data_IF_059976855098
#
_entry.id   IF_059976855098
#
_cell.length_a   1.000
_cell.length_b   1.000
_cell.length_c   1.000
_cell.angle_alpha   90.00
_cell.angle_beta   90.00
_cell.angle_gamma   90.00
#
_symmetry.space_group_name_H-M   'P 1'
#
loop_
_entity.id
_entity.type
_entity.pdbx_description
1 polymer ?
#
# COMPACT_ATOMS: atom_id res chain seq x y z
N UNK A 1 45.36 -38.56 72.18
CA UNK A 1 45.95 -39.05 71.19
C UNK A 1 45.89 -40.28 70.10
N UNK A 2 46.07 -39.83 68.57
CA UNK A 2 46.14 -40.60 67.62
C UNK A 2 45.18 -41.82 66.76
N UNK A 3 45.06 -41.26 65.67
CA UNK A 3 44.13 -42.00 64.30
C UNK A 3 43.29 -42.31 64.60
N UNK A 4 42.18 -42.55 63.60
CA UNK A 4 42.42 -43.11 62.28
C UNK A 4 41.63 -42.91 61.31
N UNK A 5 42.34 -43.11 59.82
CA UNK A 5 42.18 -42.87 58.66
C UNK A 5 40.41 -43.21 58.34
N UNK A 6 39.48 -42.90 57.54
CA UNK A 6 38.73 -43.24 56.46
C UNK A 6 38.83 -42.81 55.34
N UNK A 7 38.96 -43.81 54.38
CA UNK A 7 39.46 -43.76 52.99
C UNK A 7 38.90 -43.03 51.70
N UNK A 8 39.42 -42.31 51.04
CA UNK A 8 38.44 -41.63 49.55
C UNK A 8 39.02 -42.65 48.91
N UNK A 9 37.51 -43.08 48.46
CA UNK A 9 37.93 -44.17 46.58
C UNK A 9 36.91 -44.24 46.08
N UNK A 10 36.23 -44.99 44.75
CA UNK A 10 36.53 -43.83 43.63
C UNK A 10 35.31 -44.12 42.91
N UNK A 11 33.96 -42.86 43.04
CA UNK A 11 33.51 -43.18 41.77
C UNK A 11 32.86 -42.08 41.12
N UNK A 12 32.78 -41.94 40.27
CA UNK A 12 31.57 -41.39 39.25
C UNK A 12 31.62 -39.95 39.72
N UNK A 13 32.36 -38.75 38.80
CA UNK A 13 31.86 -38.09 38.25
C UNK A 13 32.10 -37.62 36.70
N UNK A 14 31.48 -38.91 35.75
CA UNK A 14 31.75 -38.46 34.40
C UNK A 14 30.27 -37.64 33.92
N UNK A 15 30.75 -36.62 33.24
CA UNK A 15 30.21 -36.33 31.93
C UNK A 15 28.82 -36.00 32.25
N UNK A 16 28.75 -34.15 32.14
CA UNK A 16 27.52 -33.68 31.68
C UNK A 16 28.20 -32.47 31.30
N UNK A 17 28.97 -32.46 30.34
CA UNK A 17 29.04 -31.40 29.23
C UNK A 17 27.67 -31.17 28.94
N UNK A 18 26.58 -30.07 29.48
CA UNK A 18 25.75 -29.72 29.00
C UNK A 18 25.66 -28.90 27.70
N UNK A 19 25.71 -29.51 26.39
CA UNK A 19 25.69 -28.66 24.70
C UNK A 19 24.52 -28.05 25.00
N UNK A 20 24.72 -26.55 25.29
CA UNK A 20 23.41 -25.50 24.81
C UNK A 20 23.74 -25.35 23.13
N UNK A 21 22.79 -26.36 22.68
CA UNK A 21 23.06 -25.67 21.27
C UNK A 21 21.78 -24.31 21.11
N UNK A 22 22.35 -23.36 20.14
CA UNK A 22 21.21 -22.26 20.03
C UNK A 22 20.35 -23.16 19.26
N UNK A 23 18.95 -22.67 19.63
CA UNK A 23 17.33 -22.46 18.80
C UNK A 23 17.89 -21.82 17.88
N UNK A 24 18.21 -22.17 16.73
CA UNK A 24 17.95 -21.47 15.44
C UNK A 24 16.51 -21.27 15.25
N UNK A 25 15.99 -20.09 15.81
CA UNK A 25 14.30 -20.23 14.93
C UNK A 25 14.65 -19.45 13.55
N UNK A 26 14.29 -20.44 13.26
CA UNK A 26 13.37 -20.22 11.38
C UNK A 26 12.98 -18.93 11.66
N UNK A 27 13.24 -18.18 10.80
CA UNK A 27 12.55 -16.59 10.75
C UNK A 27 11.72 -17.41 9.40
N UNK A 28 9.89 -17.28 9.79
CA UNK A 28 9.48 -17.32 8.05
C UNK A 28 9.60 -15.92 7.45
N UNK A 29 9.74 -16.27 6.00
CA UNK A 29 9.79 -15.10 5.07
C UNK A 29 8.92 -14.57 4.90
N UNK A 30 8.79 -13.16 5.29
CA UNK A 30 7.48 -12.61 5.72
C UNK A 30 7.52 -11.99 4.27
N UNK A 31 6.36 -12.62 3.17
CA UNK A 31 6.55 -12.41 1.50
C UNK A 31 5.70 -11.12 1.58
N UNK A 32 6.32 -10.39 1.59
CA UNK A 32 6.00 -8.46 1.18
C UNK A 32 5.40 -9.13 -0.39
N UNK A 33 4.07 -9.39 -0.52
CA UNK A 33 3.30 -9.03 -1.97
C UNK A 33 3.32 -7.68 -2.02
N UNK A 34 4.08 -7.33 -3.43
CA UNK A 34 4.20 -6.34 -3.96
C UNK A 34 3.08 -6.00 -5.04
N UNK A 35 1.66 -5.41 -4.61
CA UNK A 35 0.97 -5.63 -5.44
C UNK A 35 0.92 -4.47 -6.54
N UNK A 36 1.91 -4.34 -7.12
CA UNK A 36 2.03 -3.42 -8.72
C UNK A 36 0.88 -3.36 -9.23
N UNK A 37 0.36 -1.96 -9.09
CA UNK A 37 -0.96 -1.35 -9.65
C UNK A 37 -0.62 -1.52 -10.88
N UNK A 38 -0.91 -1.94 -12.03
CA UNK A 38 -1.06 -2.04 -13.38
C UNK A 38 -1.12 -0.35 -13.37
N UNK A 39 -0.33 0.55 -14.27
CA UNK A 39 -1.00 1.91 -14.26
C UNK A 39 -1.28 1.69 -16.04
N UNK A 40 -2.94 1.73 -15.54
CA UNK A 40 -3.45 1.88 -16.86
C UNK A 40 -3.19 2.60 -17.72
N UNK A 41 -2.85 3.05 -19.36
CA UNK A 41 -2.08 3.47 -20.09
C UNK A 41 -2.99 4.63 -20.02
N UNK A 42 -2.67 5.70 -19.51
CA UNK A 42 -3.58 6.99 -19.73
C UNK A 42 -3.68 7.41 -20.93
N UNK A 43 -5.11 7.03 -21.36
CA UNK A 43 -5.31 7.20 -22.66
C UNK A 43 -5.89 9.39 -23.18
N UNK A 44 -4.82 9.93 -22.39
CA UNK A 44 -5.15 11.00 -22.75
C UNK A 44 -5.51 11.31 -24.89
N UNK A 45 -6.89 11.94 -24.83
CA UNK A 45 -6.49 12.18 -26.14
C UNK A 45 -5.90 12.93 -26.51
N UNK A 46 -5.29 13.08 -28.16
CA UNK A 46 -3.93 13.93 -28.92
C UNK A 46 -3.57 14.89 -28.25
N UNK A 47 -2.51 15.49 -27.98
CA UNK A 47 -1.48 16.52 -27.50
C UNK A 47 -2.06 17.86 -27.55
N UNK A 48 -3.24 18.34 -27.89
CA UNK A 48 -3.77 19.61 -28.38
C UNK A 48 -4.51 19.98 -27.23
N UNK A 49 -4.55 20.25 -25.47
CA UNK A 49 -5.61 20.81 -24.91
C UNK A 49 -5.29 22.18 -25.21
N UNK A 50 -5.92 22.85 -25.45
CA UNK A 50 -6.13 24.26 -24.80
C UNK A 50 -5.76 24.87 -23.84
N UNK A 51 -6.15 24.37 -22.54
CA UNK A 51 -6.37 24.93 -21.83
C UNK A 51 -6.39 23.57 -20.10
N UNK A 52 -5.75 23.34 -19.20
CA UNK A 52 -6.01 22.56 -18.24
C UNK A 52 -6.05 22.87 -16.96
N UNK A 53 -7.22 22.22 -16.21
CA UNK A 53 -7.60 23.03 -14.46
C UNK A 53 -7.12 22.09 -13.72
N UNK A 54 -6.62 21.98 -12.91
CA UNK A 54 -6.79 20.72 -11.37
C UNK A 54 -7.99 21.36 -10.87
N UNK A 55 -8.71 20.10 -10.29
CA UNK A 55 -9.94 19.98 -9.04
C UNK A 55 -9.53 19.67 -8.43
N UNK A 56 -9.14 20.27 -6.75
CA UNK A 56 -8.93 20.02 -5.76
C UNK A 56 -9.92 18.63 -5.51
N UNK A 57 -9.48 17.93 -4.52
CA UNK A 57 -10.16 16.78 -4.12
C UNK A 57 -11.23 17.60 -3.17
N UNK A 58 -12.86 16.79 -3.31
CA UNK A 58 -13.61 17.31 -3.07
C UNK A 58 -14.72 15.94 -2.47
N UNK A 59 -15.90 16.37 -1.71
CA UNK A 59 -16.92 15.62 -1.69
C UNK A 59 -18.09 15.82 -3.49
N UNK A 60 -18.68 14.65 -3.82
CA UNK A 60 -19.39 14.60 -5.05
C UNK A 60 -20.73 13.67 -4.34
N UNK A 61 -21.79 14.14 -3.75
CA UNK A 61 -22.46 13.25 -3.22
C UNK A 61 -21.94 12.52 -1.92
N UNK A 62 -22.17 11.69 -2.08
CA UNK A 62 -21.27 10.58 -1.19
C UNK A 62 -19.98 9.58 -1.43
N UNK A 63 -19.86 10.03 -2.36
CA UNK A 63 -18.43 10.02 -2.89
C UNK A 63 -17.26 10.95 -2.56
N UNK A 64 -16.04 10.85 -2.26
CA UNK A 64 -14.50 11.41 -1.92
C UNK A 64 -13.90 11.32 -3.61
N UNK A 65 -13.98 12.87 -4.32
CA UNK A 65 -13.33 12.59 -5.30
C UNK A 65 -12.01 12.90 -5.34
N UNK A 66 -10.56 12.29 -5.24
CA UNK A 66 -9.01 12.47 -4.80
C UNK A 66 -8.91 14.09 -6.41
N UNK A 67 -8.03 14.72 -6.20
CA UNK A 67 -7.63 15.52 -7.20
C UNK A 67 -8.10 15.17 -8.71
N UNK A 68 -8.21 16.11 -9.88
CA UNK A 68 -8.36 15.65 -10.70
C UNK A 68 -7.96 16.38 -11.55
N UNK A 69 -7.82 16.50 -13.23
CA UNK A 69 -7.23 17.11 -14.00
C UNK A 69 -8.38 16.88 -15.15
N UNK A 70 -8.68 17.92 -15.08
CA UNK A 70 -9.83 18.72 -16.67
C UNK A 70 -9.04 19.52 -17.48
N UNK A 71 -9.06 18.71 -19.01
CA UNK A 71 -8.40 19.50 -20.29
C UNK A 71 -9.60 20.06 -21.16
N UNK A 72 -9.50 21.52 -21.62
CA UNK A 72 -10.42 21.76 -23.17
C UNK A 72 -9.39 21.82 -24.06
N UNK A 73 -10.18 21.26 -24.77
CA UNK A 73 -9.26 21.17 -26.70
C UNK A 73 -10.06 21.95 -27.29
N UNK A 74 -9.13 22.73 -28.34
CA UNK A 74 -9.70 23.50 -29.57
C UNK A 74 -10.12 23.11 -30.40
N UNK A 75 -9.71 21.86 -30.82
CA UNK A 75 -10.36 21.36 -32.27
C UNK A 75 -11.42 20.57 -31.87
N UNK A 76 -12.14 20.37 -30.77
CA UNK A 76 -13.25 19.94 -30.16
C UNK A 76 -14.87 20.88 -30.21
N UNK A 77 -15.92 20.54 -30.57
CA UNK A 77 -17.14 21.27 -30.47
C UNK A 77 -17.39 21.87 -29.50
N UNK A 78 -17.12 23.42 -29.61
CA UNK A 78 -17.34 24.41 -28.09
C UNK A 78 -18.56 23.56 -27.01
N UNK A 79 -18.14 23.73 -26.02
CA UNK A 79 -18.92 22.76 -24.98
C UNK A 79 -18.45 21.16 -24.72
N UNK A 80 -17.21 20.85 -25.01
CA UNK A 80 -16.75 19.33 -23.72
C UNK A 80 -15.01 19.57 -23.59
N UNK A 81 -15.56 18.66 -22.41
CA UNK A 81 -13.89 18.39 -21.58
C UNK A 81 -13.51 17.33 -21.58
N UNK A 82 -12.40 16.85 -21.39
CA UNK A 82 -11.68 15.85 -20.93
C UNK A 82 -11.32 15.76 -19.33
N UNK A 83 -11.84 14.73 -18.69
CA UNK A 83 -11.66 14.53 -17.44
C UNK A 83 -10.54 13.09 -17.35
N UNK A 84 -9.39 13.82 -16.75
CA UNK A 84 -8.14 12.85 -16.09
C UNK A 84 -8.74 11.76 -15.34
N UNK A 85 -8.52 9.89 -15.80
CA UNK A 85 -8.56 9.50 -14.64
C UNK A 85 -8.30 9.78 -13.16
N UNK A 86 -9.44 9.29 -12.24
CA UNK A 86 -9.08 10.08 -11.22
C UNK A 86 -9.50 8.95 -9.86
N UNK A 87 -9.09 9.12 -8.92
CA UNK A 87 -9.47 8.21 -7.72
C UNK A 87 -10.40 8.87 -6.96
N UNK A 88 -11.52 7.45 -6.53
CA UNK A 88 -12.95 7.85 -5.92
C UNK A 88 -12.91 7.13 -4.94
N UNK A 89 -13.10 7.34 -3.88
CA UNK A 89 -13.42 6.95 -1.96
C UNK A 89 -15.01 6.80 -2.17
N UNK A 90 -15.56 5.43 -2.86
CA UNK A 90 -16.74 4.96 -2.69
C UNK A 90 -17.05 4.19 -1.62
N UNK A 91 -16.50 3.76 -0.48
CA UNK A 91 -16.69 3.47 1.03
C UNK A 91 -15.95 4.18 1.86
N UNK A 92 -16.55 5.27 2.89
CA UNK A 92 -15.79 5.89 4.04
C UNK A 92 -16.07 5.16 5.17
N UNK A 93 -15.06 4.66 6.36
CA UNK A 93 -15.66 4.60 7.53
C UNK A 93 -16.00 5.26 8.58
N UNK A 94 -16.76 4.94 9.61
CA UNK A 94 -16.72 6.76 10.53
C UNK A 94 -16.19 7.43 11.23
N UNK A 95 -14.98 7.47 10.85
CA UNK A 95 -13.80 8.21 11.51
C UNK A 95 -13.24 9.65 10.00
N UNK A 96 -14.17 8.88 9.11
CA UNK A 96 -13.73 9.34 7.88
C UNK A 96 -12.78 9.13 6.76
N UNK A 97 -11.67 8.00 6.88
CA UNK A 97 -11.19 7.19 6.36
C UNK A 97 -11.74 6.42 5.36
N UNK A 98 -11.16 6.74 4.35
CA UNK A 98 -11.23 5.93 2.91
C UNK A 98 -10.55 4.50 3.26
N UNK A 99 -11.80 3.59 2.61
CA UNK A 99 -11.71 1.99 3.23
C UNK A 99 -11.53 1.35 1.54
N UNK A 100 -12.25 2.08 0.82
CA UNK A 100 -12.10 1.54 -0.54
C UNK A 100 -12.02 2.79 -1.67
N UNK A 101 -11.22 2.44 -2.62
CA UNK A 101 -11.10 3.63 -3.59
C UNK A 101 -11.25 2.71 -4.51
N UNK A 102 -11.66 3.38 -5.72
CA UNK A 102 -11.54 3.26 -7.26
C UNK A 102 -11.21 3.65 -8.46
N UNK A 103 -10.47 3.77 -9.13
CA UNK A 103 -9.70 3.95 -10.63
C UNK A 103 -11.06 4.47 -11.19
N UNK A 104 -11.36 5.94 -11.82
CA UNK A 104 -12.37 6.65 -12.11
C UNK A 104 -11.62 6.16 -13.39
N UNK A 105 -11.95 5.70 -14.77
CA UNK A 105 -11.18 5.79 -16.04
C UNK A 105 -11.89 7.05 -16.86
N UNK A 106 -11.17 8.07 -17.25
CA UNK A 106 -10.86 9.60 -17.82
C UNK A 106 -12.66 9.57 -19.01
N UNK A 107 -12.92 10.33 -19.17
CA UNK A 107 -14.40 10.77 -19.73
C UNK A 107 -14.20 12.05 -20.51
N UNK A 108 -14.70 12.22 -21.73
CA UNK A 108 -15.16 13.06 -22.48
C UNK A 108 -16.47 13.60 -21.58
N UNK A 109 -16.54 14.65 -21.33
CA UNK A 109 -17.87 15.21 -20.46
C UNK A 109 -17.93 16.67 -21.24
N UNK A 110 -19.75 17.04 -21.41
CA UNK A 110 -20.19 18.34 -22.03
C UNK A 110 -19.99 19.23 -21.32
N UNK A 111 -19.19 20.43 -21.51
CA UNK A 111 -19.36 21.57 -21.01
C UNK A 111 -20.29 22.79 -21.09
N UNK A 112 -21.08 23.35 -20.70
CA UNK A 112 -22.10 24.01 -20.76
C UNK A 112 -21.48 25.42 -21.47
N UNK A 113 -22.23 25.94 -22.61
CA UNK A 113 -21.59 26.87 -22.64
C UNK A 113 -21.70 28.69 -21.62
#
# INVERSE_FOLDING_TARGET
MLRTHFALSPLAICIFSLFLAPAVYAQDPTTTTTTTVEKTIIVSPAPKSASCTTINAHWEGNVWVDTQTVCKYESRVEGVAWVNDYWACTVAAADGSCTSWELKPGYWMKTYP
#
